data_IF_596385102834
#
_entry.id   IF_596385102834
#
_cell.length_a   1.000
_cell.length_b   1.000
_cell.length_c   1.000
_cell.angle_alpha   90.00
_cell.angle_beta   90.00
_cell.angle_gamma   90.00
#
_symmetry.space_group_name_H-M   'P 1'
#
loop_
_entity.id
_entity.type
_entity.pdbx_description
1 polymer ?
#
# COMPACT_ATOMS: atom_id res chain seq x y z
N UNK A 1 20.86 18.84 -2.34
CA UNK A 1 21.32 16.98 -2.20
C UNK A 1 20.21 16.55 -3.06
N UNK A 2 20.60 15.86 -3.96
CA UNK A 2 19.15 14.72 -5.21
C UNK A 2 18.79 13.94 -4.15
N UNK A 3 17.48 13.66 -4.01
CA UNK A 3 16.94 13.02 -3.39
C UNK A 3 17.02 11.85 -4.56
N UNK A 4 17.60 10.56 -4.00
CA UNK A 4 17.74 9.49 -5.06
C UNK A 4 16.47 9.00 -5.12
N UNK A 5 15.88 9.69 -5.98
CA UNK A 5 14.59 8.96 -7.01
C UNK A 5 14.29 7.58 -6.47
N UNK A 6 14.05 6.51 -5.29
CA UNK A 6 13.71 5.09 -5.13
C UNK A 6 12.84 5.07 -6.12
N UNK A 7 12.79 4.25 -7.31
CA UNK A 7 11.59 3.67 -7.96
C UNK A 7 10.77 3.34 -6.49
N UNK A 8 9.31 3.34 -7.16
CA UNK A 8 7.88 3.05 -5.91
C UNK A 8 8.17 1.45 -6.13
N UNK A 9 8.27 1.06 -4.91
CA UNK A 9 8.40 -0.27 -4.93
C UNK A 9 6.81 -1.06 -5.32
N UNK A 10 6.63 -1.52 -6.63
CA UNK A 10 5.26 -1.94 -7.01
C UNK A 10 5.09 -3.54 -6.82
N UNK A 11 4.37 -3.57 -5.96
CA UNK A 11 4.12 -5.32 -5.52
C UNK A 11 2.76 -5.66 -5.88
N UNK A 12 2.43 -6.90 -6.49
CA UNK A 12 1.05 -7.35 -6.79
C UNK A 12 0.97 -7.69 -5.26
N UNK A 13 -0.48 -8.16 -4.98
CA UNK A 13 -1.29 -8.50 -3.93
C UNK A 13 -0.65 -9.46 -2.73
N UNK A 14 -0.11 -10.47 -4.01
CA UNK A 14 0.58 -11.71 -3.53
C UNK A 14 1.65 -11.28 -2.47
N UNK A 15 2.44 -10.91 -3.31
CA UNK A 15 3.89 -10.25 -2.53
C UNK A 15 3.66 -9.06 -1.32
N UNK A 16 2.55 -8.38 -1.11
CA UNK A 16 2.29 -7.64 -0.19
C UNK A 16 1.98 -9.02 1.25
N UNK A 17 0.64 -9.76 0.47
CA UNK A 17 0.34 -10.63 1.32
C UNK A 17 1.50 -11.20 2.02
N UNK A 18 3.03 -11.56 1.47
CA UNK A 18 4.39 -12.26 2.22
C UNK A 18 4.91 -11.72 2.83
N UNK A 19 4.86 -9.96 3.09
CA UNK A 19 5.48 -9.69 3.26
C UNK A 19 4.65 -9.02 5.10
N UNK A 20 3.61 -10.08 5.36
CA UNK A 20 3.07 -10.20 6.48
C UNK A 20 2.07 -8.93 6.97
N UNK A 21 2.02 -7.77 6.20
CA UNK A 21 1.87 -6.92 6.29
C UNK A 21 -0.12 -6.63 6.20
N UNK A 22 -0.78 -7.39 5.32
CA UNK A 22 -2.07 -7.54 5.40
C UNK A 22 -2.59 -9.48 4.86
N UNK A 23 -3.58 -9.71 4.84
CA UNK A 23 -4.32 -10.87 4.27
C UNK A 23 -4.61 -10.86 2.93
N UNK A 24 -3.72 -12.01 1.84
CA UNK A 24 -4.74 -11.19 0.09
C UNK A 24 -5.95 -11.21 -0.08
N UNK A 25 -7.11 -11.42 1.21
CA UNK A 25 -8.32 -10.98 1.14
C UNK A 25 -8.83 -9.73 1.39
N UNK A 26 -8.01 -9.37 2.55
CA UNK A 26 -8.59 -8.10 3.02
C UNK A 26 -7.97 -7.13 2.17
N UNK A 27 -6.52 -7.21 1.05
CA UNK A 27 -6.02 -6.50 0.00
C UNK A 27 -6.99 -6.52 -1.06
N UNK A 28 -7.29 -7.78 -1.30
CA UNK A 28 -8.82 -7.80 -2.70
C UNK A 28 -9.96 -6.65 -1.67
N UNK A 29 -10.37 -6.47 -1.12
CA UNK A 29 -11.59 -6.17 -0.75
C UNK A 29 -11.34 -4.73 -0.64
N UNK A 30 -9.68 -4.12 -0.04
CA UNK A 30 -9.48 -2.81 -0.22
C UNK A 30 -9.46 -2.61 -1.65
N UNK A 31 -8.53 -2.85 -2.46
CA UNK A 31 -8.71 -2.65 -4.21
C UNK A 31 -9.97 -2.78 -4.92
N UNK A 32 -10.89 -3.56 -4.35
CA UNK A 32 -12.16 -3.46 -4.95
C UNK A 32 -13.33 -2.07 -3.83
N UNK A 33 -12.50 -1.53 -2.72
CA UNK A 33 -12.98 -0.05 -2.77
C UNK A 33 -12.28 0.73 -2.99
N UNK A 34 -10.76 0.68 -3.90
CA UNK A 34 -10.45 1.95 -4.56
C UNK A 34 -9.68 2.31 -3.18
N UNK A 35 -9.71 2.23 -2.18
CA UNK A 35 -8.51 2.60 -1.14
C UNK A 35 -7.44 2.28 -1.39
N UNK A 36 -6.40 1.24 -2.29
CA UNK A 36 -5.22 1.57 -2.05
C UNK A 36 -4.65 2.09 -3.78
N UNK A 37 -3.24 2.39 -3.29
CA UNK A 37 -2.78 3.29 -4.31
C UNK A 37 -2.07 2.31 -5.26
N UNK A 38 -3.13 1.74 -6.61
CA UNK A 38 -2.99 0.24 -7.42
C UNK A 38 -2.83 0.89 -8.94
N UNK A 39 -1.72 0.43 -9.91
CA UNK A 39 -1.88 0.35 -10.92
C UNK A 39 -2.44 -0.86 -11.70
N UNK A 40 -3.17 -0.57 -12.65
CA UNK A 40 -3.90 -1.93 -13.04
C UNK A 40 -2.94 -2.60 -14.65
N UNK A 41 -1.96 -3.37 -14.48
CA UNK A 41 -1.70 -3.57 -15.93
C UNK A 41 -2.38 -4.79 -16.24
N UNK A 42 -3.07 -4.74 -17.45
CA UNK A 42 -3.98 -6.21 -17.91
C UNK A 42 -5.34 -6.07 -16.63
N UNK A 43 -4.64 -7.68 -16.48
CA UNK A 43 -5.36 -7.96 -15.29
C UNK A 43 -4.78 -8.09 -13.77
N UNK A 44 -4.03 -7.82 -13.96
CA UNK A 44 -3.02 -7.62 -12.63
C UNK A 44 -2.81 -5.96 -11.99
N UNK A 45 -2.81 -6.68 -10.47
CA UNK A 45 -3.11 -4.75 -9.82
C UNK A 45 -1.63 -4.93 -9.19
N UNK A 46 -0.88 -4.11 -9.69
CA UNK A 46 0.48 -3.53 -8.98
C UNK A 46 0.03 -2.12 -8.08
N UNK A 47 0.17 -2.56 -6.46
CA UNK A 47 0.32 -1.18 -5.50
C UNK A 47 1.49 -0.78 -5.10
N UNK A 48 1.30 0.21 -5.30
CA UNK A 48 2.20 0.74 -4.79
C UNK A 48 2.97 0.91 -2.82
N UNK A 49 3.57 -0.46 -2.57
CA UNK A 49 4.20 -0.69 -1.21
C UNK A 49 4.12 0.51 -0.17
N UNK A 50 5.49 1.13 -1.09
CA UNK A 50 5.36 2.94 -0.08
C UNK A 50 4.65 4.03 0.14
N UNK A 51 3.54 3.65 -0.70
CA UNK A 51 2.71 4.66 -0.30
C UNK A 51 1.57 4.08 0.54
N UNK A 52 0.98 2.63 0.21
CA UNK A 52 0.82 2.69 1.31
C UNK A 52 1.52 1.95 2.73
N UNK A 53 2.45 2.00 3.09
CA UNK A 53 2.74 2.52 3.98
C UNK A 53 2.85 3.66 4.10
N UNK A 54 2.66 4.24 3.73
CA UNK A 54 2.47 5.71 4.17
C UNK A 54 1.41 5.96 4.72
N UNK A 55 0.49 5.92 3.95
CA UNK A 55 -1.14 5.61 4.09
C UNK A 55 -1.86 4.86 5.54
N UNK A 56 -0.92 4.23 5.70
CA UNK A 56 -0.95 3.44 7.44
C UNK A 56 -0.83 3.90 8.19
N UNK A 57 0.69 4.62 8.19
CA UNK A 57 1.42 5.10 9.22
C UNK A 57 0.09 6.41 9.47
N UNK A 58 -0.25 6.94 8.88
CA UNK A 58 -0.82 8.48 8.73
C UNK A 58 -2.04 8.24 9.83
N UNK A 59 -2.91 7.11 9.44
CA UNK A 59 -3.80 6.96 9.95
C UNK A 59 -3.29 6.47 11.74
N UNK A 60 -1.87 6.49 11.86
CA UNK A 60 -1.92 5.74 13.18
C UNK A 60 -1.41 6.89 13.95
N UNK A 61 -0.52 7.82 13.60
CA UNK A 61 -0.54 9.07 13.86
C UNK A 61 -1.15 10.09 14.19
N UNK A 62 -2.96 10.31 13.87
CA UNK A 62 -4.02 10.83 13.72
C UNK A 62 -4.45 10.65 15.13
N UNK A 63 -4.21 9.54 15.98
CA UNK A 63 -5.03 8.86 17.38
C UNK A 63 -4.01 9.05 18.36
N UNK A 64 -3.07 9.81 18.21
CA UNK A 64 -1.79 9.65 19.21
C UNK A 64 -2.30 11.88 19.70
N UNK A 65 -3.00 12.32 19.13
CA UNK A 65 -3.32 13.74 19.02
C UNK A 65 -4.25 14.13 20.47
N UNK A 66 -4.86 13.13 20.64
CA UNK A 66 -6.26 13.36 21.82
C UNK A 66 -6.36 12.57 22.92
N UNK A 67 -5.04 13.66 23.92
CA UNK A 67 -5.09 13.68 25.34
C UNK A 67 -4.06 14.85 25.58
#
# INVERSE_FOLDING_TARGET
>A
MKEMQKQPTMMTIREIAGTWLMSEHALRIMLKAGKLPAIFIGKKALINYDKLCEELQALEAEEDTFW
#
